data_IF_100343565063
#
_entry.id   IF_100343565063
#
_cell.length_a   1.000
_cell.length_b   1.000
_cell.length_c   1.000
_cell.angle_alpha   90.00
_cell.angle_beta   90.00
_cell.angle_gamma   90.00
#
_symmetry.space_group_name_H-M   'P 1'
#
loop_
_entity.id
_entity.type
_entity.pdbx_description
1 polymer ?
#
# COMPACT_ATOMS: atom_id res chain seq x y z
N UNK A 1 24.22 -9.38 -2.41
CA UNK A 1 23.24 -9.34 -1.04
C UNK A 1 23.12 -7.84 -0.62
N UNK A 2 22.24 -7.73 -0.34
CA UNK A 2 21.42 -6.27 0.16
C UNK A 2 21.37 -6.59 1.40
N UNK A 3 21.84 -6.40 2.61
CA UNK A 3 21.78 -6.37 4.17
C UNK A 3 20.31 -6.18 4.32
N UNK A 4 20.31 -7.40 4.98
CA UNK A 4 19.16 -7.37 6.29
C UNK A 4 19.15 -6.74 7.34
N UNK A 5 18.83 -5.42 7.65
CA UNK A 5 18.42 -4.63 9.04
C UNK A 5 18.64 -5.43 10.22
N UNK A 6 19.79 -5.76 11.16
CA UNK A 6 20.03 -6.24 11.86
C UNK A 6 20.15 -4.83 12.82
N UNK A 7 19.47 -4.85 13.90
CA UNK A 7 19.26 -4.34 15.34
C UNK A 7 19.10 -2.72 15.24
N UNK A 8 18.09 -2.77 16.54
CA UNK A 8 17.83 -1.53 17.09
C UNK A 8 17.61 0.12 16.57
N UNK A 9 16.01 -0.42 16.11
CA UNK A 9 14.73 0.97 16.25
C UNK A 9 13.51 -0.22 15.23
N UNK A 10 12.77 0.19 16.54
CA UNK A 10 11.52 -0.24 15.36
C UNK A 10 11.05 0.08 14.23
N UNK A 11 11.07 -0.62 13.43
CA UNK A 11 10.34 -0.16 12.44
C UNK A 11 8.67 -0.14 12.55
N UNK A 12 8.05 1.09 12.87
CA UNK A 12 6.40 0.90 13.46
C UNK A 12 6.10 1.89 13.07
N UNK A 13 6.08 2.14 11.22
CA UNK A 13 5.18 3.08 10.40
C UNK A 13 5.22 2.62 9.33
N UNK A 14 3.44 2.13 8.39
CA UNK A 14 2.64 2.27 9.13
C UNK A 14 1.59 1.01 8.91
N UNK A 15 0.88 0.56 9.79
CA UNK A 15 -0.20 -0.16 9.28
C UNK A 15 -1.17 0.44 9.09
N UNK A 16 -1.97 1.06 8.22
CA UNK A 16 -2.85 1.64 7.76
C UNK A 16 -3.28 2.98 8.83
N UNK A 17 -3.16 4.21 8.09
CA UNK A 17 -3.12 5.48 9.67
C UNK A 17 -4.40 5.50 10.52
N UNK A 18 -5.22 5.09 9.53
CA UNK A 18 -7.15 4.94 10.39
C UNK A 18 -6.97 3.54 10.98
N UNK A 19 -6.47 2.32 11.03
CA UNK A 19 -6.36 1.24 11.80
C UNK A 19 -5.89 1.46 13.24
N UNK A 20 -4.90 2.10 12.76
CA UNK A 20 -3.45 2.51 13.94
C UNK A 20 -4.61 3.89 15.12
N UNK A 21 -5.02 4.89 14.28
CA UNK A 21 -6.32 5.63 15.12
C UNK A 21 -7.32 4.87 16.04
N UNK A 22 -8.07 3.88 15.18
CA UNK A 22 -9.26 3.19 15.32
C UNK A 22 -8.67 1.91 16.96
N UNK A 23 -7.14 1.72 16.70
CA UNK A 23 -6.52 0.75 17.39
C UNK A 23 -6.31 1.47 19.08
N UNK A 24 -5.92 2.64 18.51
CA UNK A 24 -4.65 3.13 19.73
C UNK A 24 -6.02 3.75 20.40
N UNK A 25 -7.58 4.30 20.70
CA UNK A 25 -8.38 5.28 20.73
C UNK A 25 -8.17 6.23 21.52
N UNK A 26 -6.91 6.77 20.20
CA UNK A 26 -6.27 8.19 20.87
C UNK A 26 -7.57 9.11 20.18
N UNK A 27 -7.81 9.98 21.06
CA UNK A 27 -8.64 10.93 20.59
C UNK A 27 -7.73 12.07 19.05
N UNK A 28 -9.07 12.00 18.12
CA UNK A 28 -8.02 12.23 16.97
C UNK A 28 -7.53 13.73 17.32
N UNK A 29 -7.70 14.22 17.88
CA UNK A 29 -7.04 15.84 18.22
C UNK A 29 -5.73 15.47 18.25
N UNK A 30 -4.99 14.48 19.52
CA UNK A 30 -3.69 14.82 19.74
C UNK A 30 -2.40 13.96 18.74
N UNK A 31 -2.73 12.60 17.80
CA UNK A 31 -2.10 12.37 17.17
C UNK A 31 -2.06 13.02 15.81
N UNK A 32 -3.25 13.68 15.36
CA UNK A 32 -3.55 14.54 14.16
C UNK A 32 -2.70 15.76 14.68
N UNK A 33 -2.33 16.21 15.86
CA UNK A 33 -2.26 17.53 16.29
C UNK A 33 -0.36 17.25 16.16
N UNK A 34 0.36 16.29 16.24
CA UNK A 34 1.65 16.01 16.29
C UNK A 34 1.74 15.90 14.92
N UNK A 35 1.34 15.04 14.09
CA UNK A 35 1.27 15.37 13.00
C UNK A 35 1.17 16.77 11.94
N UNK A 36 0.00 17.77 12.16
CA UNK A 36 -0.16 18.91 12.20
C UNK A 36 0.67 19.40 12.48
N UNK A 37 1.30 19.59 13.32
CA UNK A 37 2.59 20.56 13.92
C UNK A 37 4.09 20.52 12.93
N UNK A 38 4.12 19.04 12.51
CA UNK A 38 5.29 18.92 11.10
C UNK A 38 4.68 19.27 9.81
N UNK A 39 3.59 19.12 9.99
CA UNK A 39 3.11 19.68 8.32
C UNK A 39 2.66 21.27 8.28
N UNK A 40 2.51 21.92 9.63
CA UNK A 40 2.87 23.42 9.60
C UNK A 40 3.95 23.73 9.46
N UNK A 41 5.04 23.06 10.13
CA UNK A 41 6.26 23.60 10.15
C UNK A 41 7.33 23.39 8.92
N UNK A 42 6.44 22.73 8.04
CA UNK A 42 7.07 23.01 6.61
C UNK A 42 6.30 23.12 5.69
N UNK A 43 5.47 24.22 6.14
CA UNK A 43 4.81 25.53 5.36
C UNK A 43 5.61 25.78 4.53
N UNK A 44 7.13 25.67 4.19
CA UNK A 44 8.07 26.87 3.13
C UNK A 44 7.26 26.44 1.35
N UNK A 45 6.41 27.71 1.01
CA UNK A 45 6.27 27.95 -0.14
C UNK A 45 7.00 27.62 -1.11
N UNK A 46 6.60 26.50 -1.69
CA UNK A 46 7.19 25.99 -2.85
C UNK A 46 7.31 24.69 -2.76
N UNK A 47 7.60 23.77 -1.34
CA UNK A 47 7.14 22.52 -1.15
C UNK A 47 6.03 21.68 -1.50
N UNK A 48 6.35 20.58 -2.30
CA UNK A 48 4.77 19.79 -2.22
C UNK A 48 5.09 18.64 -1.29
N UNK A 49 4.03 18.36 -0.24
CA UNK A 49 4.21 17.62 0.93
C UNK A 49 2.72 16.14 0.47
N UNK A 50 3.84 15.55 0.09
CA UNK A 50 3.19 13.66 0.10
C UNK A 50 3.08 12.76 1.32
N UNK A 51 1.84 12.15 1.40
CA UNK A 51 1.95 11.19 2.39
C UNK A 51 1.68 10.02 1.54
N UNK A 52 2.37 8.47 2.13
CA UNK A 52 1.85 7.44 1.32
C UNK A 52 1.60 6.94 2.37
N UNK A 53 0.74 6.55 0.97
CA UNK A 53 -0.78 5.40 1.96
C UNK A 53 -0.18 4.18 1.64
N UNK A 54 -0.56 3.26 2.03
CA UNK A 54 0.15 1.21 2.31
C UNK A 54 -0.57 0.55 3.05
N UNK A 55 -0.46 -0.53 2.80
CA UNK A 55 -0.83 -1.59 3.73
C UNK A 55 -0.31 -3.04 3.14
N UNK A 56 0.25 -3.65 4.39
CA UNK A 56 1.50 -4.60 4.13
C UNK A 56 1.12 -5.39 3.76
N UNK A 57 -0.76 -5.67 3.89
CA UNK A 57 -0.85 -7.32 3.49
C UNK A 57 -0.05 -8.74 4.56
N UNK A 58 0.53 -9.58 3.57
CA UNK A 58 1.04 -10.80 4.56
C UNK A 58 1.73 -10.43 5.12
N UNK A 59 2.66 -9.11 5.15
CA UNK A 59 3.88 -9.16 5.39
C UNK A 59 3.72 -8.43 7.33
N UNK A 60 3.22 -9.11 7.77
CA UNK A 60 2.20 -8.36 9.27
C UNK A 60 2.71 -10.02 9.76
N UNK A 61 2.18 -9.72 11.48
CA UNK A 61 2.49 -11.02 12.23
C UNK A 61 0.73 -10.72 13.23
N UNK A 62 -0.16 -11.80 13.77
CA UNK A 62 -0.74 -11.48 14.46
C UNK A 62 -1.32 -10.14 15.61
N UNK A 63 -0.16 -9.98 16.19
CA UNK A 63 0.29 -9.10 17.10
C UNK A 63 -0.04 -8.06 17.10
N UNK A 64 -0.05 -7.42 15.70
CA UNK A 64 -0.37 -6.42 14.75
C UNK A 64 -2.15 -5.75 14.46
N UNK A 65 -2.67 -7.31 14.20
CA UNK A 65 -3.42 -7.42 13.82
C UNK A 65 -4.70 -6.91 15.01
N UNK A 66 -5.97 -6.01 14.62
CA UNK A 66 -6.94 -5.93 15.15
C UNK A 66 -7.74 -7.57 16.33
N UNK A 67 -7.65 -7.66 16.83
CA UNK A 67 -8.02 -9.39 17.67
C UNK A 67 -7.70 -10.28 17.60
N UNK A 68 -6.26 -9.75 17.49
CA UNK A 68 -4.93 -11.04 17.13
C UNK A 68 -5.22 -11.13 16.00
N UNK A 69 -6.07 -11.17 15.12
CA UNK A 69 -6.27 -12.01 13.74
C UNK A 69 -5.65 -11.92 12.53
N UNK A 70 -5.50 -13.08 12.16
CA UNK A 70 -4.49 -13.46 11.01
C UNK A 70 -4.63 -12.26 9.95
N UNK A 71 -2.94 -11.71 9.27
CA UNK A 71 -2.86 -10.54 8.46
C UNK A 71 -3.41 -10.92 6.93
N UNK A 72 -3.48 -10.01 5.92
CA UNK A 72 -4.99 -10.21 4.94
C UNK A 72 -3.65 -10.30 3.80
N UNK A 73 -4.17 -10.96 2.43
CA UNK A 73 -3.60 -10.99 1.42
C UNK A 73 -4.54 -11.41 -0.42
N UNK A 74 -3.82 -11.67 -1.02
CA UNK A 74 -4.60 -12.37 -2.09
C UNK A 74 -4.53 -13.87 -2.50
N UNK A 75 -3.61 -14.21 -1.50
CA UNK A 75 -3.19 -15.65 -0.71
C UNK A 75 -3.52 -15.66 0.55
N UNK A 76 -3.34 -17.28 0.78
CA UNK A 76 -3.35 -17.67 2.30
C UNK A 76 -1.98 -18.70 2.16
N UNK A 77 -0.93 -18.18 1.28
CA UNK A 77 0.75 -18.45 1.62
C UNK A 77 0.74 -17.55 2.54
N UNK A 78 1.69 -17.56 3.68
CA UNK A 78 2.83 -16.99 4.28
C UNK A 78 4.07 -16.85 3.75
N UNK A 79 4.93 -16.01 4.31
CA UNK A 79 6.72 -15.83 3.79
C UNK A 79 7.15 -16.93 4.72
N UNK A 80 8.40 -17.37 3.94
CA UNK A 80 8.68 -18.77 4.99
C UNK A 80 9.10 -18.47 6.20
N UNK A 81 9.13 -19.33 7.08
CA UNK A 81 9.46 -18.64 8.69
C UNK A 81 10.73 -18.50 8.46
N UNK A 82 11.26 -17.41 9.68
CA UNK A 82 12.48 -17.58 9.60
C UNK A 82 12.94 -15.87 9.04
N UNK A 83 12.04 -15.61 7.65
CA UNK A 83 12.36 -14.86 6.78
C UNK A 83 12.33 -13.48 7.42
N UNK A 84 13.45 -12.81 7.48
CA UNK A 84 13.87 -11.37 8.28
C UNK A 84 13.44 -11.81 9.81
N UNK A 85 13.76 -13.37 10.11
CA UNK A 85 13.92 -13.40 12.23
C UNK A 85 12.30 -13.40 12.61
N UNK A 86 11.50 -13.47 11.40
CA UNK A 86 9.97 -13.72 12.12
C UNK A 86 9.35 -14.66 11.18
N UNK A 87 8.28 -15.30 12.45
CA UNK A 87 7.64 -16.26 11.52
C UNK A 87 6.28 -15.61 11.22
N UNK A 88 5.62 -16.02 9.82
CA UNK A 88 5.18 -14.87 9.49
C UNK A 88 4.02 -16.33 9.10
N UNK A 89 2.76 -15.69 9.71
CA UNK A 89 1.18 -16.33 10.08
C UNK A 89 1.07 -16.38 8.36
N UNK A 90 -0.09 -17.44 8.47
CA UNK A 90 -0.96 -17.80 7.37
C UNK A 90 -1.89 -16.58 7.28
N UNK A 91 -1.98 -15.87 5.91
CA UNK A 91 -2.88 -14.70 6.19
C UNK A 91 -4.37 -15.32 5.65
N UNK A 92 -5.43 -14.56 6.04
CA UNK A 92 -6.72 -14.35 5.46
C UNK A 92 -6.36 -14.44 4.19
N UNK A 93 -7.10 -14.91 3.11
CA UNK A 93 -7.10 -14.52 1.37
C UNK A 93 -8.80 -13.92 1.90
N UNK A 94 -8.47 -12.53 1.30
CA UNK A 94 -9.43 -11.73 0.66
C UNK A 94 -10.33 -12.56 -0.02
N UNK A 95 -11.46 -12.21 0.59
CA UNK A 95 -12.91 -12.45 -0.66
C UNK A 95 -12.78 -11.00 -1.30
N UNK A 96 -13.46 -11.62 -2.49
CA UNK A 96 -14.17 -9.85 -4.00
C UNK A 96 -15.05 -8.68 -2.54
N UNK A 97 -15.49 -9.17 -1.87
CA UNK A 97 -15.80 -8.36 -1.03
C UNK A 97 -14.83 -7.35 0.28
N UNK A 98 -14.03 -8.23 0.63
CA UNK A 98 -13.04 -7.44 1.42
C UNK A 98 -12.33 -6.73 0.64
N UNK A 99 -11.97 -7.62 -0.57
CA UNK A 99 -11.34 -6.14 -1.60
C UNK A 99 -12.15 -4.84 -1.32
N UNK A 100 -12.94 -4.75 -1.68
CA UNK A 100 -14.13 -4.11 -2.14
C UNK A 100 -13.51 -2.95 -0.97
N UNK A 101 -14.09 -3.70 0.41
CA UNK A 101 -13.46 -3.00 1.53
C UNK A 101 -12.36 -2.30 1.94
N UNK A 102 -11.14 -3.05 1.37
CA UNK A 102 -9.94 -2.61 1.05
C UNK A 102 -9.57 -1.38 0.08
N UNK A 103 -10.17 -1.37 -0.48
CA UNK A 103 -10.40 0.07 -1.47
C UNK A 103 -10.92 1.11 -0.67
N UNK A 104 -12.21 0.88 -0.38
CA UNK A 104 -12.61 1.92 0.44
C UNK A 104 -11.92 2.76 1.67
N UNK A 105 -10.63 1.52 2.39
CA UNK A 105 -9.95 1.95 3.12
C UNK A 105 -8.49 3.22 2.05
N UNK A 106 -8.23 2.94 1.64
CA UNK A 106 -7.45 3.61 0.78
C UNK A 106 -8.02 5.20 0.62
N UNK A 107 -9.28 5.32 -0.20
CA UNK A 107 -9.99 6.47 -0.54
C UNK A 107 -9.92 6.97 0.69
N UNK A 108 -10.29 6.44 1.77
CA UNK A 108 -10.68 7.19 3.47
C UNK A 108 -9.46 7.84 3.59
N UNK A 109 -7.95 6.75 3.43
CA UNK A 109 -6.64 7.33 3.70
C UNK A 109 -6.24 8.95 3.18
N UNK A 110 -6.80 8.65 1.87
CA UNK A 110 -6.13 9.81 0.87
C UNK A 110 -6.79 11.00 1.18
N UNK A 111 -8.60 10.82 1.54
CA UNK A 111 -9.08 12.25 2.12
C UNK A 111 -8.71 12.41 3.51
N UNK A 112 -8.51 11.74 4.33
CA UNK A 112 -7.51 12.23 5.50
C UNK A 112 -6.47 12.61 4.98
N UNK A 113 -5.45 12.48 4.54
CA UNK A 113 -4.29 12.92 4.06
C UNK A 113 -4.38 14.57 3.79
N UNK A 114 -5.34 14.54 2.89
CA UNK A 114 -5.76 15.62 1.99
C UNK A 114 -6.44 16.73 3.80
N UNK A 115 -7.46 16.71 4.37
CA UNK A 115 -8.04 17.12 5.32
C UNK A 115 -6.35 17.45 6.27
N UNK A 116 -5.65 16.74 6.43
CA UNK A 116 -4.55 16.97 7.46
C UNK A 116 -3.70 18.01 6.91
N UNK A 117 -3.73 18.88 5.05
CA UNK A 117 -3.21 19.52 4.69
C UNK A 117 -1.71 19.25 4.16
N UNK A 118 -1.61 18.00 3.67
CA UNK A 118 -1.00 17.36 2.64
C UNK A 118 -1.01 17.63 0.85
N UNK A 119 -0.72 17.83 -0.16
CA UNK A 119 -1.26 17.97 -1.45
C UNK A 119 -0.87 17.23 -2.33
N UNK A 120 -1.23 15.94 -1.87
CA UNK A 120 -1.50 14.95 -2.55
C UNK A 120 -0.81 13.27 -1.75
N UNK A 121 -0.77 12.41 -2.42
CA UNK A 121 -0.84 11.21 -1.77
C UNK A 121 0.18 10.23 -2.81
N UNK A 122 0.77 9.64 -2.33
CA UNK A 122 1.29 8.03 -3.30
C UNK A 122 0.82 6.89 -2.55
N UNK A 123 0.75 6.30 -3.22
CA UNK A 123 -0.13 4.74 -3.17
C UNK A 123 1.17 3.78 -3.42
N UNK A 124 0.85 3.20 -2.31
CA UNK A 124 1.93 2.37 -2.45
C UNK A 124 2.28 0.90 -3.23
N UNK A 125 2.21 1.09 -4.49
CA UNK A 125 1.53 -0.65 -5.34
C UNK A 125 3.44 -1.42 -5.15
N UNK A 126 4.28 -1.46 -4.24
CA UNK A 126 5.36 -1.62 -4.58
C UNK A 126 6.08 -3.10 -3.37
N UNK A 127 7.46 -3.32 -3.56
CA UNK A 127 8.11 -4.20 -2.29
C UNK A 127 7.80 -5.15 -1.45
N UNK A 128 6.10 -5.90 -2.44
CA UNK A 128 5.60 -7.12 -1.69
C UNK A 128 4.56 -6.35 -0.56
N UNK A 129 3.99 -5.54 -0.51
CA UNK A 129 2.85 -4.95 0.46
C UNK A 129 1.78 -5.46 -0.92
N UNK A 130 0.22 -5.37 0.37
CA UNK A 130 -0.54 -5.77 -0.64
C UNK A 130 -0.90 -5.43 -1.93
N UNK A 131 -0.71 -4.11 -2.60
CA UNK A 131 -0.91 -4.19 -4.07
C UNK A 131 -0.07 -5.25 -4.63
N UNK A 132 1.06 -4.88 -4.64
CA UNK A 132 2.07 -6.09 -5.04
C UNK A 132 1.72 -7.12 -4.92
N UNK A 133 1.30 -7.75 -3.79
CA UNK A 133 1.03 -8.76 -3.35
C UNK A 133 -0.24 -9.77 -5.15
N UNK A 134 -1.52 -8.53 -5.34
CA UNK A 134 -2.21 -8.99 -6.10
C UNK A 134 -1.44 -9.14 -7.12
N UNK A 135 -1.01 -7.63 -7.71
CA UNK A 135 0.23 -7.81 -8.85
C UNK A 135 1.11 -8.67 -9.36
N UNK A 136 1.81 -9.73 -8.65
CA UNK A 136 2.71 -10.46 -8.74
C UNK A 136 2.52 -12.19 -8.40
N UNK A 137 2.53 -12.72 -9.68
CA UNK A 137 1.93 -14.11 -10.01
C UNK A 137 2.72 -15.05 -8.76
N UNK A 138 4.09 -14.54 -8.23
CA UNK A 138 4.50 -15.96 -7.14
C UNK A 138 3.54 -15.59 -6.23
N UNK A 139 3.03 -14.70 -5.65
CA UNK A 139 2.41 -14.33 -4.65
C UNK A 139 0.63 -14.81 -5.08
N UNK A 140 0.15 -14.29 -6.25
CA UNK A 140 -1.41 -13.89 -6.60
C UNK A 140 -1.82 -15.52 -7.66
N UNK A 141 -2.48 -16.27 -6.60
CA UNK A 141 -2.87 -17.87 -7.08
C UNK A 141 -4.22 -17.60 -6.69
N UNK A 142 -4.77 -16.57 -7.05
CA UNK A 142 -6.47 -16.54 -7.65
C UNK A 142 -7.17 -16.90 -8.68
N UNK A 143 -8.32 -17.20 -8.57
CA UNK A 143 -8.84 -18.14 -9.50
C UNK A 143 -10.16 -17.06 -10.22
N UNK A 144 -10.18 -15.78 -9.56
CA UNK A 144 -11.36 -14.90 -9.91
C UNK A 144 -11.08 -13.82 -10.51
N UNK A 145 -11.65 -12.93 -10.44
CA UNK A 145 -11.69 -11.61 -11.02
C UNK A 145 -10.28 -10.69 -10.63
N UNK A 146 -9.79 -10.98 -9.92
CA UNK A 146 -8.69 -10.26 -9.41
C UNK A 146 -6.94 -11.68 -9.49
N UNK A 147 -7.45 -12.41 -10.23
CA UNK A 147 -6.15 -13.29 -10.60
C UNK A 147 -5.90 -14.00 -11.51
N UNK A 148 -4.91 -14.45 -12.09
CA UNK A 148 -4.62 -15.39 -13.29
C UNK A 148 -4.01 -14.95 -14.06
N UNK A 149 -4.81 -14.02 -15.20
CA UNK A 149 -4.15 -12.98 -16.04
C UNK A 149 -3.72 -11.65 -15.57
N UNK A 150 -2.41 -10.77 -16.43
CA UNK A 150 -2.03 -9.70 -16.23
C UNK A 150 -3.19 -9.05 -15.51
N UNK A 151 -3.78 -8.72 -16.32
CA UNK A 151 -5.15 -7.62 -16.39
C UNK A 151 -6.01 -7.89 -14.93
N UNK A 152 -5.83 -9.36 -14.52
CA UNK A 152 -6.96 -9.80 -13.52
C UNK A 152 -5.81 -9.31 -11.88
N UNK A 153 -4.91 -9.54 -12.38
CA UNK A 153 -3.65 -9.58 -10.99
C UNK A 153 -3.88 -7.68 -10.68
N UNK A 154 -3.46 -6.91 -11.80
CA UNK A 154 -3.58 -5.93 -11.59
C UNK A 154 -5.02 -4.90 -11.34
N UNK A 155 -5.72 -5.59 -11.38
CA UNK A 155 -7.17 -4.80 -11.24
C UNK A 155 -7.43 -3.84 -9.84
N UNK A 156 -6.93 -4.87 -8.64
CA UNK A 156 -6.73 -4.27 -7.84
C UNK A 156 -5.94 -2.64 -7.37
N UNK A 157 -4.89 -2.76 -7.67
CA UNK A 157 -4.00 -1.52 -7.73
C UNK A 157 -4.69 -0.46 -8.92
N UNK A 158 -5.48 -1.05 -10.17
CA UNK A 158 -6.09 -0.10 -10.79
C UNK A 158 -7.62 0.58 -10.25
N UNK A 159 -8.46 -0.45 -9.34
CA UNK A 159 -9.18 0.52 -8.54
C UNK A 159 -9.26 0.95 -7.73
N UNK A 160 -8.18 0.76 -6.97
CA UNK A 160 -7.20 1.64 -5.83
C UNK A 160 -6.94 2.67 -6.05
N UNK A 161 -6.39 3.18 -7.37
CA UNK A 161 -6.28 3.92 -7.94
C UNK A 161 -7.74 5.15 -8.18
N UNK A 162 -8.23 4.56 -8.96
CA UNK A 162 -9.56 4.46 -9.91
C UNK A 162 -9.91 5.64 -8.62
N UNK A 163 -10.85 4.55 -7.33
CA UNK A 163 -11.05 5.08 -6.11
C UNK A 163 -10.33 6.03 -5.58
N UNK A 164 -8.82 6.59 -5.08
CA UNK A 164 -8.49 7.27 -4.63
C UNK A 164 -8.41 8.79 -5.56
N UNK A 165 -8.24 8.49 -7.16
CA UNK A 165 -8.52 9.72 -7.88
C UNK A 165 -10.06 10.65 -7.63
N UNK A 166 -10.90 9.63 -7.76
CA UNK A 166 -12.23 10.03 -7.47
C UNK A 166 -12.54 10.71 -6.40
N UNK A 167 -11.73 10.81 -5.46
CA UNK A 167 -11.92 11.40 -4.12
C UNK A 167 -10.91 12.52 -3.78
N UNK A 168 -9.70 12.80 -4.20
CA UNK A 168 -8.59 13.67 -4.13
C UNK A 168 -8.94 14.55 -5.13
N UNK A 169 -8.50 14.13 -6.66
CA UNK A 169 -8.54 14.52 -8.39
C UNK A 169 -6.79 13.93 -8.35
N UNK A 170 -6.97 13.75 -9.60
CA UNK A 170 -5.73 12.84 -10.68
C UNK A 170 -4.50 13.41 -9.99
N UNK A 171 -4.71 15.03 -10.21
CA UNK A 171 -3.49 16.00 -10.03
C UNK A 171 -2.28 15.71 -8.69
N UNK A 172 -3.23 14.97 -7.86
CA UNK A 172 -2.96 14.80 -6.36
C UNK A 172 -2.08 13.37 -6.13
N UNK A 173 -2.59 12.42 -7.10
CA UNK A 173 -2.09 11.40 -6.90
C UNK A 173 -0.99 10.95 -7.75
N UNK A 174 -0.35 9.50 -7.16
CA UNK A 174 1.11 9.30 -7.21
C UNK A 174 1.06 7.83 -7.04
N UNK A 175 1.12 6.62 -7.84
CA UNK A 175 1.67 5.19 -7.24
C UNK A 175 3.20 5.20 -7.38
N UNK A 176 3.63 4.53 -6.41
CA UNK A 176 5.04 3.40 -6.40
C UNK A 176 4.70 2.40 -7.12
N UNK A 177 5.61 1.90 -7.85
CA UNK A 177 6.05 0.62 -8.23
C UNK A 177 7.28 -0.08 -8.30
N UNK A 178 6.88 -1.40 -7.92
CA UNK A 178 8.62 -2.13 -8.59
C UNK A 178 8.29 -3.64 -9.15
N UNK A 179 7.97 -3.44 -10.54
CA UNK A 179 8.38 -5.05 -11.27
C UNK A 179 9.02 -5.68 -10.95
N UNK A 180 10.45 -5.21 -11.45
CA UNK A 180 11.89 -6.01 -10.91
C UNK A 180 11.78 -6.43 -9.37
N UNK A 181 11.04 -5.87 -8.45
CA UNK A 181 11.84 -6.45 -7.10
C UNK A 181 10.58 -7.72 -6.36
N UNK A 182 11.04 -8.48 -5.86
CA UNK A 182 11.01 -10.04 -5.32
C UNK A 182 11.18 -9.75 -3.86
N UNK A 183 11.15 -8.37 -3.34
CA UNK A 183 11.07 -8.32 -1.78
C UNK A 183 10.04 -8.68 -1.30
N UNK A 184 10.14 -9.51 0.53
CA UNK A 184 9.06 -10.02 0.98
C UNK A 184 8.30 -11.68 0.28
N UNK A 185 9.84 -12.10 -0.70
CA UNK A 185 8.84 -13.54 -1.59
C UNK A 185 7.73 -13.05 -2.65
N UNK A 186 7.96 -11.80 -3.35
CA UNK A 186 6.99 -10.77 -4.42
C UNK A 186 7.28 -10.80 -5.64
N UNK A 187 8.00 -12.16 -5.64
CA UNK A 187 8.31 -11.63 -7.57
C UNK A 187 7.51 -12.27 -8.35
N UNK A 188 7.81 -11.42 -10.11
CA UNK A 188 6.96 -12.01 -11.05
C UNK A 188 7.71 -12.77 -12.31
N UNK A 189 6.82 -13.63 -12.82
CA UNK A 189 7.83 -14.28 -14.13
C UNK A 189 7.77 -13.73 -15.09
N UNK A 190 7.15 -12.54 -15.04
CA UNK A 190 7.36 -11.63 -16.22
C UNK A 190 7.19 -9.81 -16.02
N UNK A 191 8.88 -9.62 -15.24
CA UNK A 191 8.22 -7.98 -14.51
C UNK A 191 7.93 -6.97 -15.76
N UNK A 192 8.85 -7.31 -16.64
CA UNK A 192 8.84 -6.44 -17.78
C UNK A 192 7.38 -5.93 -18.04
N UNK A 193 6.88 -7.01 -18.69
CA UNK A 193 4.99 -7.25 -18.95
C UNK A 193 4.34 -6.48 -17.98
N UNK A 194 4.26 -6.44 -16.80
CA UNK A 194 3.89 -6.18 -15.73
C UNK A 194 4.02 -5.36 -15.53
N UNK A 195 5.42 -3.87 -15.77
CA UNK A 195 5.11 -3.02 -15.53
C UNK A 195 5.57 -2.44 -17.13
N UNK A 196 5.40 -2.50 -18.11
CA UNK A 196 4.53 -1.95 -18.98
C UNK A 196 2.80 -1.96 -19.15
N UNK A 197 2.21 -2.93 -19.10
CA UNK A 197 0.79 -3.10 -18.85
C UNK A 197 0.32 -2.00 -17.24
N UNK A 198 1.06 -1.74 -16.22
CA UNK A 198 0.68 -0.79 -15.60
C UNK A 198 1.13 0.64 -16.06
N UNK A 199 2.18 1.17 -16.49
CA UNK A 199 2.19 2.27 -17.03
C UNK A 199 1.30 2.76 -17.74
N UNK A 200 1.14 1.66 -19.19
CA UNK A 200 -0.12 1.67 -20.05
C UNK A 200 -1.49 2.19 -19.51
N UNK A 201 -1.76 1.35 -18.54
CA UNK A 201 -2.54 1.87 -17.55
C UNK A 201 -3.38 2.46 -16.82
N UNK A 202 -1.88 3.26 -16.01
CA UNK A 202 -1.87 4.41 -15.37
C UNK A 202 -2.22 5.69 -16.31
N UNK A 203 -1.52 5.74 -17.52
CA UNK A 203 -2.44 7.28 -18.02
C UNK A 203 -3.08 7.13 -18.76
N UNK A 204 -4.36 6.54 -18.58
CA UNK A 204 -5.75 6.69 -18.52
C UNK A 204 -6.02 7.41 -17.47
N UNK A 205 -5.46 7.58 -16.00
CA UNK A 205 -6.03 8.10 -14.99
C UNK A 205 -5.51 9.82 -15.22
N UNK A 206 -4.44 10.08 -15.81
CA UNK A 206 -3.77 11.41 -15.60
C UNK A 206 -3.11 11.28 -14.45
N UNK A 207 -2.36 10.54 -13.41
CA UNK A 207 -1.84 10.72 -12.04
C UNK A 207 -0.48 10.94 -12.15
N UNK A 208 -0.09 11.60 -11.27
CA UNK A 208 1.58 12.43 -11.62
C UNK A 208 2.28 11.30 -11.72
N UNK A 209 3.21 11.51 -12.38
CA UNK A 209 4.48 10.28 -12.85
C UNK A 209 5.52 11.07 -12.13
N UNK A 210 6.48 10.17 -12.07
CA UNK A 210 8.16 10.39 -10.85
C UNK A 210 8.21 11.77 -11.74
N UNK A 211 8.52 11.96 -12.83
CA UNK A 211 8.81 12.54 -13.90
C UNK A 211 7.97 14.19 -13.90
N UNK A 212 6.85 14.09 -13.40
CA UNK A 212 6.13 15.17 -13.60
C UNK A 212 6.16 16.76 -12.70
N UNK A 213 7.11 17.20 -12.72
CA UNK A 213 7.25 18.69 -11.70
C UNK A 213 8.80 18.79 -12.37
N UNK A 214 9.41 19.65 -13.54
CA UNK A 214 10.51 20.46 -12.92
C UNK A 214 10.37 21.79 -12.83
#
# INVERSE_FOLDING_TARGET
MQPCITRSEPPMEAFLFLKLLEYLKLPMDKFTQAKFNFIRYSDTPGIWKKEHIWHVGRVSTCDYQPNKKAPISCTNKGCTPGLCGVDWPTPHRLSVNETAQVINEFKLAARSAIEAGFDGVEIHGAHGYILDQFMKDAVNDRTDEYGGTLEKRCRFALEVVEAVVEEIGADKVGIRLSPFADYMESGDSNPEALGLFMAESLNKFGILSPRTRA
#
